data_IF_698165216469
#
_entry.id   IF_698165216469
#
_cell.length_a   1.000
_cell.length_b   1.000
_cell.length_c   1.000
_cell.angle_alpha   90.00
_cell.angle_beta   90.00
_cell.angle_gamma   90.00
#
_symmetry.space_group_name_H-M   'P 1'
#
loop_
_entity.id
_entity.type
_entity.pdbx_description
1 polymer ?
#
# COMPACT_ATOMS: atom_id res chain seq x y z
N UNK A 1 71.80 -27.51 -24.40
CA UNK A 1 71.35 -26.37 -25.81
C UNK A 1 69.76 -26.77 -26.03
N UNK A 2 69.23 -25.60 -25.66
CA UNK A 2 67.75 -25.26 -26.34
C UNK A 2 67.15 -26.17 -25.94
N UNK A 3 65.84 -25.39 -24.95
CA UNK A 3 64.56 -25.86 -24.94
C UNK A 3 63.68 -25.71 -26.13
N UNK A 4 62.06 -26.37 -26.19
CA UNK A 4 61.31 -24.85 -25.89
C UNK A 4 60.35 -25.52 -25.38
N UNK A 5 59.22 -24.31 -24.77
CA UNK A 5 58.11 -24.12 -24.83
C UNK A 5 56.70 -24.84 -24.65
N UNK A 6 56.18 -25.16 -23.37
CA UNK A 6 54.77 -24.52 -22.90
C UNK A 6 54.17 -24.27 -23.55
N UNK A 7 52.93 -24.93 -23.67
CA UNK A 7 51.46 -23.66 -23.89
C UNK A 7 50.36 -24.64 -22.90
N UNK A 8 50.15 -24.48 -21.52
CA UNK A 8 48.92 -25.13 -21.18
C UNK A 8 47.96 -23.83 -21.31
N UNK A 9 47.07 -23.70 -21.88
CA UNK A 9 45.90 -23.30 -22.25
C UNK A 9 44.92 -23.09 -20.86
N UNK A 10 45.58 -22.51 -19.81
CA UNK A 10 44.55 -21.98 -18.56
C UNK A 10 43.75 -20.94 -19.43
N UNK A 11 42.37 -21.29 -19.60
CA UNK A 11 41.44 -20.67 -19.51
C UNK A 11 40.72 -20.48 -18.40
N UNK A 12 41.03 -19.16 -18.04
CA UNK A 12 40.26 -18.58 -16.69
C UNK A 12 38.85 -18.19 -17.17
N UNK A 13 37.58 -18.59 -16.18
CA UNK A 13 36.51 -18.45 -16.29
C UNK A 13 36.13 -17.24 -15.69
N UNK A 14 36.50 -15.99 -15.75
CA UNK A 14 35.99 -15.07 -15.12
C UNK A 14 34.37 -15.35 -14.65
N UNK A 15 34.75 -15.54 -13.46
CA UNK A 15 33.24 -15.42 -12.30
C UNK A 15 32.81 -14.03 -12.81
N UNK A 16 32.17 -13.19 -13.50
CA UNK A 16 31.59 -11.74 -13.74
C UNK A 16 30.24 -11.93 -12.44
N UNK A 17 30.65 -12.24 -11.18
CA UNK A 17 29.83 -12.07 -10.06
C UNK A 17 28.71 -10.64 -10.55
N UNK A 18 27.79 -10.56 -11.10
CA UNK A 18 26.75 -9.56 -11.13
C UNK A 18 26.00 -9.38 -10.04
N UNK A 19 26.33 -8.74 -8.68
CA UNK A 19 25.20 -8.76 -7.88
C UNK A 19 24.24 -7.47 -8.17
N UNK A 20 23.55 -8.15 -8.20
CA UNK A 20 22.12 -7.92 -7.99
C UNK A 20 21.41 -7.69 -6.82
N UNK A 21 20.89 -6.17 -6.59
CA UNK A 21 20.55 -6.23 -5.36
C UNK A 21 19.05 -6.52 -5.33
N UNK A 22 19.30 -7.87 -3.94
CA UNK A 22 17.64 -8.59 -3.92
C UNK A 22 16.55 -7.95 -3.82
N UNK A 23 15.74 -7.70 -4.36
CA UNK A 23 14.37 -7.05 -3.89
C UNK A 23 14.39 -7.66 -2.57
N UNK A 24 14.26 -6.30 -1.74
CA UNK A 24 13.73 -6.52 -0.20
C UNK A 24 12.44 -7.01 -0.57
N UNK A 25 11.60 -8.39 -0.46
CA UNK A 25 10.61 -8.67 -0.12
C UNK A 25 10.63 -8.53 1.59
N UNK A 26 9.15 -7.27 1.22
CA UNK A 26 9.06 -7.25 2.50
C UNK A 26 8.06 -7.71 3.50
N UNK A 27 9.02 -8.31 4.67
CA UNK A 27 8.41 -9.34 5.38
C UNK A 27 7.01 -9.28 5.68
N UNK A 28 6.05 -10.50 5.88
CA UNK A 28 4.89 -10.45 6.31
C UNK A 28 4.29 -9.44 7.33
N UNK A 29 3.42 -8.56 7.62
CA UNK A 29 3.26 -7.53 8.53
C UNK A 29 3.54 -5.81 7.77
N UNK A 30 4.18 -5.80 6.44
CA UNK A 30 4.67 -4.59 5.89
C UNK A 30 3.90 -3.40 5.97
N UNK A 31 2.03 -3.82 5.52
CA UNK A 31 1.40 -3.02 4.95
C UNK A 31 0.12 -2.81 6.25
N UNK A 32 -0.45 -1.87 6.19
CA UNK A 32 -1.97 -1.75 6.71
C UNK A 32 -3.07 -1.15 5.50
N UNK A 33 -4.07 -2.07 5.37
CA UNK A 33 -5.20 -1.79 4.43
C UNK A 33 -6.30 -0.96 5.15
N UNK A 34 -6.92 -0.33 4.23
CA UNK A 34 -8.51 0.34 4.28
C UNK A 34 -9.10 0.95 3.10
N UNK A 35 -10.24 0.08 3.11
CA UNK A 35 -10.81 0.52 2.52
C UNK A 35 -12.24 1.30 2.37
N UNK A 36 -12.18 2.07 1.20
CA UNK A 36 -13.05 3.38 1.08
C UNK A 36 -14.40 2.94 0.09
N UNK A 37 -15.17 3.27 0.57
CA UNK A 37 -16.57 2.96 -0.17
C UNK A 37 -17.79 3.73 -0.12
N UNK A 38 -17.96 4.63 -1.82
CA UNK A 38 -18.74 5.97 -1.33
C UNK A 38 -18.97 6.25 -3.01
N UNK A 39 -20.30 7.37 -3.37
CA UNK A 39 -19.94 7.66 -4.17
C UNK A 39 -19.73 9.77 -4.46
N UNK A 40 -18.80 9.41 -5.45
CA UNK A 40 -18.24 10.85 -6.27
C UNK A 40 -19.84 12.22 -5.98
N UNK A 41 -21.30 11.75 -5.74
CA UNK A 41 -22.26 12.26 -6.22
C UNK A 41 -22.87 12.16 -4.85
N UNK A 42 -22.36 11.57 -3.79
CA UNK A 42 -22.83 11.25 -2.44
C UNK A 42 -21.90 12.33 -1.32
N UNK A 43 -22.94 12.06 -0.07
CA UNK A 43 -21.98 13.01 1.22
C UNK A 43 -21.93 11.41 2.23
N UNK A 44 -21.97 10.55 1.96
CA UNK A 44 -21.79 9.45 2.95
C UNK A 44 -20.68 8.53 2.94
N UNK A 45 -19.96 8.32 3.25
CA UNK A 45 -18.69 6.62 2.86
C UNK A 45 -19.13 5.65 3.57
N UNK A 46 -18.33 4.93 3.44
CA UNK A 46 -18.14 3.05 3.89
C UNK A 46 -16.82 3.41 4.06
N UNK A 47 -16.66 2.68 5.41
CA UNK A 47 -14.63 2.83 5.43
C UNK A 47 -14.50 0.74 6.31
N UNK A 48 -13.58 0.27 5.98
CA UNK A 48 -13.36 -0.55 6.03
C UNK A 48 -11.84 -1.11 6.43
N UNK A 49 -11.44 -1.82 7.71
CA UNK A 49 -9.84 -1.59 7.62
C UNK A 49 -8.98 -0.94 8.84
N UNK A 50 -10.11 0.44 9.03
CA UNK A 50 -9.49 1.14 10.19
C UNK A 50 -8.84 0.32 11.58
N UNK A 51 -8.33 1.06 12.04
CA UNK A 51 -8.71 1.03 13.49
C UNK A 51 -9.25 1.81 14.19
N UNK A 52 -9.62 1.57 15.65
CA UNK A 52 -10.70 2.44 16.60
C UNK A 52 -10.45 3.75 16.74
N UNK A 53 -9.14 4.16 16.74
CA UNK A 53 -8.21 5.12 16.97
C UNK A 53 -8.21 6.00 15.87
N UNK A 54 -8.41 5.71 14.47
CA UNK A 54 -7.99 5.97 13.51
C UNK A 54 -9.70 6.39 12.87
N UNK A 55 -10.86 5.58 13.32
CA UNK A 55 -12.04 5.99 12.95
C UNK A 55 -12.78 7.19 14.15
N UNK A 56 -12.12 7.41 15.65
CA UNK A 56 -12.23 8.10 16.39
C UNK A 56 -11.88 9.38 15.94
N UNK A 57 -10.32 9.82 15.35
CA UNK A 57 -9.81 10.63 14.96
C UNK A 57 -10.53 11.49 13.64
N UNK A 58 -10.97 10.20 12.73
CA UNK A 58 -11.99 10.96 11.53
C UNK A 58 -13.00 11.43 12.14
N UNK A 59 -13.61 10.88 13.03
CA UNK A 59 -15.29 11.49 13.87
C UNK A 59 -15.13 12.63 14.08
N UNK A 60 -13.55 12.65 15.08
CA UNK A 60 -13.48 14.08 15.56
C UNK A 60 -13.04 15.29 14.60
N UNK A 61 -12.65 14.34 13.83
CA UNK A 61 -12.33 15.56 12.48
C UNK A 61 -13.28 16.47 11.79
N UNK A 62 -14.14 15.22 11.63
CA UNK A 62 -15.07 15.88 10.83
C UNK A 62 -16.42 16.21 11.67
N UNK A 63 -16.05 16.04 13.05
CA UNK A 63 -17.43 16.51 13.94
C UNK A 63 -18.58 16.09 13.81
N UNK A 64 -18.34 14.36 13.13
CA UNK A 64 -19.60 13.46 12.80
C UNK A 64 -19.37 12.09 13.78
N UNK A 65 -20.68 11.80 14.47
CA UNK A 65 -20.70 10.37 14.28
C UNK A 65 -20.57 9.30 13.54
N UNK A 66 -19.90 8.18 13.82
CA UNK A 66 -19.54 7.26 12.46
C UNK A 66 -20.73 6.44 13.15
N UNK A 67 -21.11 5.33 12.35
CA UNK A 67 -22.78 4.07 12.09
C UNK A 67 -21.56 3.00 12.00
N UNK A 68 -21.84 2.33 13.14
CA UNK A 68 -20.81 1.12 12.65
C UNK A 68 -21.75 0.16 11.93
N UNK A 69 -21.23 -0.83 11.17
CA UNK A 69 -21.75 -1.32 10.44
C UNK A 69 -20.58 -3.41 10.12
N UNK A 70 -21.08 -4.30 9.78
CA UNK A 70 -20.45 -5.53 9.84
C UNK A 70 -18.68 -5.21 8.99
N UNK A 71 -18.20 -5.16 9.55
CA UNK A 71 -16.64 -4.95 9.60
C UNK A 71 -16.09 -3.59 9.03
N UNK A 72 -17.00 -2.61 9.57
CA UNK A 72 -16.65 -1.11 8.95
C UNK A 72 -17.34 0.15 9.62
N UNK A 73 -17.42 0.95 8.90
CA UNK A 73 -18.30 2.19 10.02
C UNK A 73 -18.87 2.95 8.26
N UNK A 74 -19.63 3.79 8.84
CA UNK A 74 -20.51 4.43 8.10
C UNK A 74 -20.52 6.22 8.16
N UNK A 75 -19.55 6.81 8.00
CA UNK A 75 -19.43 8.59 8.23
C UNK A 75 -20.12 8.72 7.31
N UNK A 76 -21.02 10.32 7.38
CA UNK A 76 -21.54 11.37 6.58
C UNK A 76 -20.61 12.23 6.13
N UNK A 77 -19.62 11.52 5.41
CA UNK A 77 -18.80 12.92 4.77
C UNK A 77 -18.32 11.97 3.24
N UNK A 78 -18.27 12.98 2.19
CA UNK A 78 -17.58 12.53 0.80
C UNK A 78 -16.47 12.31 0.97
N UNK A 79 -16.35 10.82 -0.34
CA UNK A 79 -15.36 10.07 -0.32
C UNK A 79 -14.22 10.22 -0.51
N UNK A 80 -13.42 11.94 -1.19
CA UNK A 80 -12.83 12.60 -1.20
C UNK A 80 -11.94 12.76 -0.04
N UNK A 81 -12.87 13.60 0.71
CA UNK A 81 -12.37 14.26 2.48
C UNK A 81 -11.69 12.80 3.08
N UNK A 82 -12.59 11.87 3.15
CA UNK A 82 -12.04 10.70 3.65
C UNK A 82 -10.58 10.07 3.09
N UNK A 83 -11.06 10.19 1.77
CA UNK A 83 -9.52 9.97 0.86
C UNK A 83 -8.11 10.98 1.60
N UNK A 84 -8.08 11.66 1.56
CA UNK A 84 -7.45 13.12 2.27
C UNK A 84 -7.06 13.21 3.48
N UNK A 85 -7.91 12.62 4.24
CA UNK A 85 -7.80 12.38 5.89
C UNK A 85 -6.98 11.27 5.73
N UNK A 86 -7.15 10.19 5.31
CA UNK A 86 -6.30 8.86 5.27
C UNK A 86 -4.85 8.94 4.64
N UNK A 87 -4.96 9.80 4.02
CA UNK A 87 -3.58 10.35 3.28
C UNK A 87 -2.75 11.26 4.29
N UNK A 88 -2.97 11.96 5.35
CA UNK A 88 -2.52 12.61 6.44
C UNK A 88 -2.19 11.16 7.43
N UNK A 89 -2.73 10.50 7.51
CA UNK A 89 -2.07 8.64 8.21
C UNK A 89 -1.27 8.34 7.37
N UNK A 90 -0.96 8.36 6.07
CA UNK A 90 0.25 7.82 5.60
C UNK A 90 -0.29 6.54 4.18
N UNK A 91 -1.56 6.71 4.27
CA UNK A 91 -2.32 5.66 3.41
C UNK A 91 -2.26 6.39 2.00
N UNK A 92 -1.66 5.55 0.72
CA UNK A 92 -1.78 5.77 -0.54
C UNK A 92 -3.04 5.07 -1.17
N UNK A 93 -3.60 5.71 -2.48
CA UNK A 93 -4.42 4.95 -3.07
C UNK A 93 -3.74 3.79 -4.60
N UNK A 94 -4.40 2.51 -4.29
CA UNK A 94 -3.53 1.57 -4.72
C UNK A 94 -4.09 0.81 -5.79
N UNK A 95 -5.83 0.95 -5.84
CA UNK A 95 -6.31 0.65 -6.38
C UNK A 95 -7.73 1.53 -6.78
N UNK A 96 -8.47 1.18 -7.39
CA UNK A 96 -9.86 1.77 -7.04
C UNK A 96 -10.91 1.41 -8.19
N UNK A 97 -11.98 0.39 -8.22
CA UNK A 97 -13.17 -0.24 -8.71
C UNK A 97 -14.73 0.28 -8.37
N UNK A 98 -15.34 0.39 -9.80
CA UNK A 98 -16.66 0.76 -9.34
C UNK A 98 -17.23 1.91 -10.28
N UNK A 99 -18.36 1.73 -10.60
CA UNK A 99 -18.68 3.08 -11.43
C UNK A 99 -19.76 4.02 -10.48
N UNK A 100 -21.15 3.46 -10.22
CA UNK A 100 -21.91 4.66 -9.41
C UNK A 100 -21.34 4.82 -7.92
N UNK A 101 -21.16 3.81 -7.83
CA UNK A 101 -20.42 3.37 -6.03
C UNK A 101 -19.50 3.04 -6.47
N UNK A 102 -18.21 3.63 -6.11
CA UNK A 102 -16.73 3.29 -6.31
C UNK A 102 -16.11 3.06 -4.49
N UNK A 103 -15.18 1.92 -4.95
CA UNK A 103 -14.22 0.94 -3.68
C UNK A 103 -12.74 1.93 -4.29
N UNK A 104 -12.28 2.59 -3.36
CA UNK A 104 -11.03 2.65 -3.27
C UNK A 104 -9.82 1.73 -2.11
N UNK A 105 -8.99 1.20 -2.48
CA UNK A 105 -8.17 0.29 -1.51
C UNK A 105 -6.78 1.25 -1.28
N UNK A 106 -6.83 1.49 -0.04
CA UNK A 106 -5.97 2.40 0.62
C UNK A 106 -4.71 1.65 1.37
N UNK A 107 -3.64 1.99 1.43
CA UNK A 107 -2.34 1.39 2.22
C UNK A 107 -1.69 2.15 2.59
N UNK A 108 -0.80 1.73 3.89
CA UNK A 108 0.07 2.53 4.43
C UNK A 108 1.49 1.92 4.92
N UNK A 109 2.48 2.03 5.04
CA UNK A 109 4.06 1.28 5.49
C UNK A 109 3.27 1.44 7.23
N UNK A 110 3.50 0.13 7.52
CA UNK A 110 3.70 -0.39 9.55
C UNK A 110 4.89 0.40 9.88
#
# INVERSE_FOLDING_TARGET
MESPNSTTNQHSLTNNLVTVPIPILPSEGTYAYVFVRGSLYARDSSIFGCSTDEVQALSKRFQISSIPIDNGVVIKVAPSLIINSLAQLGYKVISSTGEAEVVWTLQREL
#
